data_IF_236768797732
#
_entry.id   IF_236768797732
#
_cell.length_a   1.000
_cell.length_b   1.000
_cell.length_c   1.000
_cell.angle_alpha   90.00
_cell.angle_beta   90.00
_cell.angle_gamma   90.00
#
_symmetry.space_group_name_H-M   'P 1'
#
loop_
_entity.id
_entity.type
_entity.pdbx_description
1 polymer ?
#
# COMPACT_ATOMS: atom_id res chain seq x y z
N UNK A 1 22.01 -52.16 -20.66
CA UNK A 1 21.57 -52.25 -19.59
C UNK A 1 22.13 -51.01 -18.72
N UNK A 2 20.68 -50.65 -19.09
CA UNK A 2 19.66 -49.56 -17.50
C UNK A 2 20.20 -49.21 -17.01
N UNK A 3 19.57 -47.73 -16.46
CA UNK A 3 18.48 -46.52 -16.73
C UNK A 3 18.68 -45.87 -16.26
N UNK A 4 17.98 -44.24 -16.76
CA UNK A 4 17.55 -43.14 -15.99
C UNK A 4 16.43 -43.68 -15.28
N UNK A 5 16.31 -42.84 -13.76
CA UNK A 5 15.27 -42.34 -13.21
C UNK A 5 15.54 -41.03 -12.86
N UNK A 6 14.41 -40.50 -13.59
CA UNK A 6 13.79 -39.06 -13.22
C UNK A 6 12.36 -39.28 -11.57
N UNK A 7 12.64 -38.46 -10.63
CA UNK A 7 11.75 -38.30 -9.96
C UNK A 7 10.55 -37.26 -9.68
N UNK A 8 9.35 -37.50 -10.34
CA UNK A 8 8.20 -36.65 -10.80
C UNK A 8 6.94 -37.46 -9.45
N UNK A 9 6.73 -37.15 -8.35
CA UNK A 9 5.97 -37.46 -7.51
C UNK A 9 5.13 -35.86 -6.55
N UNK A 10 4.32 -35.33 -7.95
CA UNK A 10 2.74 -35.67 -7.35
C UNK A 10 2.13 -35.11 -6.56
N UNK A 11 0.84 -34.07 -6.87
CA UNK A 11 0.09 -33.16 -5.84
C UNK A 11 -0.69 -34.16 -4.76
N UNK A 12 -0.83 -34.04 -4.10
CA UNK A 12 -1.92 -34.79 -2.58
C UNK A 12 -3.06 -33.39 -2.75
N UNK A 13 -4.29 -33.52 -3.50
CA UNK A 13 -5.59 -32.99 -3.27
C UNK A 13 -5.87 -33.39 -1.84
N UNK A 14 -6.40 -32.43 -1.15
CA UNK A 14 -7.05 -33.06 0.41
C UNK A 14 -8.75 -32.43 0.21
N UNK A 15 -9.50 -34.07 0.26
CA UNK A 15 -10.53 -33.90 0.41
C UNK A 15 -11.80 -33.09 1.71
N UNK A 16 -12.89 -32.26 1.71
CA UNK A 16 -13.61 -32.30 2.16
C UNK A 16 -14.06 -33.66 3.54
N UNK A 17 -14.39 -33.45 5.12
CA UNK A 17 -14.39 -33.85 5.85
C UNK A 17 -15.43 -32.97 6.61
N UNK A 18 -16.62 -34.10 6.63
CA UNK A 18 -18.33 -33.18 7.24
C UNK A 18 -17.92 -33.41 9.04
N UNK A 19 -19.40 -32.66 9.70
CA UNK A 19 -19.42 -32.25 10.60
C UNK A 19 -19.76 -33.47 11.29
N UNK A 20 -19.21 -33.53 12.68
CA UNK A 20 -19.88 -34.23 13.67
C UNK A 20 -20.08 -33.85 14.97
N UNK A 21 -21.20 -33.51 15.64
CA UNK A 21 -21.51 -32.64 17.38
C UNK A 21 -21.24 -34.07 18.29
N UNK A 22 -20.75 -33.19 19.05
CA UNK A 22 -20.85 -33.61 20.82
C UNK A 22 -20.07 -33.52 21.82
N UNK A 23 -20.00 -32.98 23.07
CA UNK A 23 -19.15 -31.90 23.84
C UNK A 23 -18.37 -32.89 24.79
N UNK A 24 -17.18 -32.57 25.23
CA UNK A 24 -16.88 -32.26 26.69
C UNK A 24 -15.59 -31.31 26.82
N UNK A 25 -15.64 -31.43 28.04
CA UNK A 25 -14.95 -30.16 29.31
C UNK A 25 -13.36 -30.09 29.21
N UNK A 26 -12.88 -29.36 29.34
CA UNK A 26 -11.26 -29.39 30.50
C UNK A 26 -10.07 -28.96 29.60
N UNK A 27 -9.83 -27.83 30.03
CA UNK A 27 -8.32 -26.78 30.30
C UNK A 27 -7.13 -27.48 29.31
N UNK A 28 -6.40 -26.98 28.64
CA UNK A 28 -5.00 -26.39 28.59
C UNK A 28 -4.50 -25.66 27.85
N UNK A 29 -3.76 -24.88 28.04
CA UNK A 29 -2.85 -24.15 27.54
C UNK A 29 -3.11 -24.31 25.72
N UNK A 30 -2.63 -23.24 25.24
CA UNK A 30 -1.67 -22.66 24.30
C UNK A 30 -1.70 -21.33 24.16
N UNK A 31 -0.40 -20.99 23.58
CA UNK A 31 0.02 -19.79 23.63
C UNK A 31 -0.49 -19.21 22.04
N UNK A 32 -1.42 -18.46 22.13
CA UNK A 32 -1.90 -17.72 20.66
C UNK A 32 -0.63 -16.96 19.93
N UNK A 33 -0.45 -17.78 18.49
CA UNK A 33 0.72 -17.63 18.04
C UNK A 33 0.17 -16.34 17.17
N UNK A 34 1.15 -15.05 16.87
CA UNK A 34 0.52 -13.64 16.01
C UNK A 34 -0.04 -14.37 14.84
N UNK A 35 -1.26 -14.01 14.28
CA UNK A 35 -1.43 -14.70 13.40
C UNK A 35 -0.99 -13.42 12.20
N UNK A 36 -0.03 -13.72 11.46
CA UNK A 36 0.22 -13.29 10.02
C UNK A 36 -1.18 -13.39 9.20
N UNK A 37 -1.97 -12.02 9.33
CA UNK A 37 -3.01 -12.07 8.26
C UNK A 37 -2.70 -11.46 6.86
N UNK A 38 -2.96 -12.65 6.06
CA UNK A 38 -3.12 -12.51 4.44
C UNK A 38 -3.23 -11.64 4.08
N UNK A 39 -2.27 -10.78 3.56
CA UNK A 39 -3.06 -9.68 2.68
C UNK A 39 -3.76 -10.51 1.37
N UNK A 40 -5.01 -10.00 1.28
CA UNK A 40 -6.02 -9.76 -0.06
C UNK A 40 -5.11 -9.26 -1.22
N UNK A 41 -5.12 -10.41 -2.38
CA UNK A 41 -4.44 -9.31 -3.43
C UNK A 41 -6.01 -9.38 -4.21
N UNK A 42 -6.63 -8.55 -4.15
CA UNK A 42 -7.76 -8.41 -4.94
C UNK A 42 -7.60 -8.15 -6.53
N UNK A 43 -7.72 -9.10 -7.18
CA UNK A 43 -7.68 -9.37 -8.66
C UNK A 43 -7.95 -8.16 -9.74
N UNK A 44 -7.33 -7.28 -9.49
CA UNK A 44 -6.89 -6.27 -11.06
C UNK A 44 -6.30 -7.26 -11.68
N UNK A 45 -6.98 -7.36 -12.97
CA UNK A 45 -5.97 -8.21 -14.50
C UNK A 45 -5.09 -7.41 -14.58
N UNK A 46 -3.76 -7.87 -15.02
CA UNK A 46 -2.71 -7.33 -15.83
C UNK A 46 -2.63 -6.17 -16.77
N UNK A 47 -1.99 -5.03 -16.09
CA UNK A 47 -1.74 -4.01 -17.01
C UNK A 47 -1.43 -4.34 -18.46
N UNK A 48 -1.65 -3.09 -19.29
CA UNK A 48 -1.14 -3.13 -20.31
C UNK A 48 -0.03 -3.23 -20.52
N UNK A 49 0.94 -4.24 -20.83
CA UNK A 49 2.28 -4.64 -21.35
C UNK A 49 2.22 -4.49 -23.43
N UNK A 50 3.69 -3.31 -23.39
CA UNK A 50 3.95 -3.10 -24.34
C UNK A 50 4.77 -3.89 -25.26
N UNK A 51 5.65 -4.29 -24.67
CA UNK A 51 6.48 -5.70 -24.77
C UNK A 51 5.82 -6.59 -25.54
N UNK A 52 4.81 -7.40 -24.54
CA UNK A 52 3.75 -8.35 -24.96
C UNK A 52 3.02 -8.03 -25.90
N UNK A 53 2.67 -6.76 -26.19
CA UNK A 53 2.02 -6.23 -27.64
C UNK A 53 2.53 -5.95 -28.82
N UNK A 54 3.63 -5.81 -28.32
CA UNK A 54 4.53 -5.75 -29.59
C UNK A 54 5.34 -7.12 -30.40
N UNK A 55 5.10 -8.21 -29.25
CA UNK A 55 4.96 -9.46 -30.22
C UNK A 55 6.78 -9.65 -30.39
N UNK A 56 7.89 -8.99 -29.39
CA UNK A 56 8.81 -9.27 -29.49
C UNK A 56 9.31 -10.62 -28.54
N UNK A 57 8.28 -11.31 -27.49
CA UNK A 57 8.50 -12.47 -26.84
C UNK A 57 10.00 -12.20 -26.05
N UNK A 58 10.43 -13.44 -26.25
CA UNK A 58 11.87 -13.30 -25.34
C UNK A 58 13.13 -12.32 -25.90
N UNK A 59 13.02 -12.17 -27.48
CA UNK A 59 13.92 -11.24 -28.14
C UNK A 59 14.26 -9.78 -27.20
N UNK A 60 13.78 -9.37 -26.91
CA UNK A 60 13.97 -8.02 -25.93
C UNK A 60 13.11 -8.54 -24.97
N UNK A 61 13.88 -8.06 -23.17
CA UNK A 61 13.63 -8.22 -22.12
C UNK A 61 13.15 -6.87 -21.93
N UNK A 62 12.13 -6.66 -21.14
CA UNK A 62 11.55 -5.76 -20.57
C UNK A 62 12.26 -5.22 -19.57
N UNK A 63 13.11 -3.82 -19.62
CA UNK A 63 13.53 -2.97 -18.94
C UNK A 63 13.05 -3.40 -17.29
N UNK A 64 13.84 -3.63 -16.46
CA UNK A 64 13.42 -3.47 -14.98
C UNK A 64 12.89 -2.24 -14.79
N UNK A 65 12.06 -1.93 -13.58
CA UNK A 65 11.68 -0.57 -12.84
C UNK A 65 12.30 -0.21 -11.67
N UNK A 66 13.04 0.75 -11.73
CA UNK A 66 13.89 1.03 -10.43
C UNK A 66 13.02 1.42 -9.53
N UNK A 67 12.24 2.64 -9.71
CA UNK A 67 11.07 2.85 -8.69
C UNK A 67 10.02 2.16 -8.85
N UNK A 68 9.00 2.04 -7.19
CA UNK A 68 8.06 2.25 -7.29
C UNK A 68 7.62 2.80 -6.39
N UNK A 69 6.29 3.20 -6.73
CA UNK A 69 5.07 4.36 -5.91
C UNK A 69 3.96 3.67 -5.22
N UNK A 70 3.94 3.14 -3.54
CA UNK A 70 2.67 2.61 -3.12
C UNK A 70 2.05 3.76 -2.57
N UNK A 71 0.78 3.75 -3.09
CA UNK A 71 -0.46 4.56 -2.50
C UNK A 71 -1.24 3.78 -1.66
N UNK A 72 -1.63 4.24 -0.61
CA UNK A 72 -1.91 3.18 0.95
C UNK A 72 -3.67 4.27 1.09
N UNK A 73 -4.76 3.82 1.32
CA UNK A 73 -5.16 4.44 1.13
C UNK A 73 -6.26 4.22 2.01
N UNK A 74 -6.32 4.65 3.27
CA UNK A 74 -7.00 4.47 4.45
C UNK A 74 -8.85 5.00 4.21
N UNK A 75 -9.87 3.98 3.81
CA UNK A 75 -10.73 4.14 4.21
C UNK A 75 -11.47 4.98 4.70
N UNK A 76 -11.02 5.21 6.23
CA UNK A 76 -11.72 5.63 7.12
C UNK A 76 -11.33 7.29 7.68
N UNK A 77 -10.61 7.98 6.76
CA UNK A 77 -10.47 8.87 6.44
C UNK A 77 -11.51 9.52 5.35
N UNK A 78 -12.40 10.90 5.93
CA UNK A 78 -13.06 11.44 4.93
C UNK A 78 -11.90 12.35 4.56
N UNK A 79 -11.51 12.63 2.86
CA UNK A 79 -10.75 13.03 1.99
C UNK A 79 -11.26 14.29 1.61
N UNK A 80 -11.32 15.92 2.11
CA UNK A 80 -11.74 16.85 1.13
C UNK A 80 -11.17 17.03 -0.56
N UNK A 81 -12.45 17.08 -1.29
CA UNK A 81 -12.17 17.08 -2.55
C UNK A 81 -10.82 17.29 -3.23
N UNK A 82 -10.47 18.32 -2.29
CA UNK A 82 -8.79 19.35 -3.13
C UNK A 82 -8.05 18.81 -2.39
N UNK A 83 -7.88 17.38 -1.40
CA UNK A 83 -6.71 17.26 -1.12
C UNK A 83 -6.88 15.44 -2.43
N UNK A 84 -8.25 14.94 -2.61
CA UNK A 84 -7.45 13.80 -3.63
C UNK A 84 -7.45 14.88 -5.38
N UNK A 85 -7.82 15.59 -5.41
CA UNK A 85 -7.47 16.32 -6.61
C UNK A 85 -5.93 16.70 -6.76
N UNK A 86 -4.87 17.20 -5.50
CA UNK A 86 -3.70 16.95 -5.12
C UNK A 86 -3.23 15.80 -5.17
N UNK A 87 -3.73 14.71 -4.66
CA UNK A 87 -3.45 13.30 -5.20
C UNK A 87 -3.59 13.09 -6.03
N UNK A 88 -4.19 12.89 -6.67
CA UNK A 88 -4.54 12.73 -8.44
C UNK A 88 -3.29 13.21 -9.39
N UNK A 89 -2.65 14.62 -9.03
CA UNK A 89 -1.98 15.48 -9.74
C UNK A 89 -0.39 14.79 -9.34
N UNK A 90 0.00 14.69 -8.15
CA UNK A 90 1.31 14.39 -8.18
C UNK A 90 1.44 12.96 -8.13
N UNK A 91 0.44 11.80 -8.01
CA UNK A 91 0.85 10.61 -8.82
C UNK A 91 1.03 10.68 -10.28
N UNK A 92 0.05 11.63 -11.05
CA UNK A 92 0.49 11.84 -12.69
C UNK A 92 1.69 12.27 -12.71
N UNK A 93 2.31 13.38 -12.08
CA UNK A 93 3.41 13.98 -12.20
C UNK A 93 4.87 12.98 -11.89
N UNK A 94 4.65 11.74 -11.07
CA UNK A 94 5.47 11.05 -10.58
C UNK A 94 5.38 9.56 -11.70
N UNK A 95 4.09 9.48 -12.08
CA UNK A 95 4.01 8.82 -13.62
C UNK A 95 4.74 9.20 -14.67
N UNK A 96 4.40 10.71 -14.71
CA UNK A 96 5.10 11.13 -16.08
C UNK A 96 6.72 11.03 -16.20
N UNK A 97 7.49 11.17 -15.08
CA UNK A 97 9.05 11.02 -14.57
C UNK A 97 9.38 10.22 -15.17
N UNK A 98 8.89 8.97 -15.87
CA UNK A 98 10.07 7.99 -16.97
C UNK A 98 8.89 6.60 -15.83
N UNK A 99 9.96 5.37 -16.28
CA UNK A 99 9.60 4.60 -15.66
C UNK A 99 9.21 4.00 -14.17
N UNK A 100 8.17 3.44 -14.02
CA UNK A 100 7.99 3.69 -12.65
C UNK A 100 6.75 2.87 -12.41
N UNK A 101 6.46 1.72 -11.69
CA UNK A 101 5.69 0.93 -10.83
C UNK A 101 5.13 1.73 -9.69
N UNK A 102 3.42 0.99 -9.53
CA UNK A 102 2.48 1.74 -8.62
C UNK A 102 1.55 0.55 -8.43
N UNK A 103 1.98 0.56 -6.82
CA UNK A 103 0.79 0.05 -6.59
C UNK A 103 -0.52 0.78 -5.49
N UNK A 104 -1.50 0.29 -6.09
CA UNK A 104 -2.53 0.95 -4.73
C UNK A 104 -3.30 -0.25 -4.23
N UNK A 105 -3.01 0.35 -2.70
CA UNK A 105 -3.69 -0.64 -1.71
C UNK A 105 -4.45 0.58 -0.36
N UNK A 106 -5.17 -0.62 -0.42
CA UNK A 106 -6.54 0.28 0.99
C UNK A 106 -6.77 -0.77 2.31
N UNK A 107 -7.03 0.36 2.95
CA UNK A 107 -7.39 -0.63 4.27
C UNK A 107 -8.69 -0.09 5.01
N UNK A 108 -9.16 -0.50 6.18
CA UNK A 108 -10.59 -0.15 6.30
C UNK A 108 -11.18 -0.31 7.90
N UNK A 109 -11.68 0.08 8.76
CA UNK A 109 -12.33 -0.54 9.82
C UNK A 109 -12.32 -1.62 9.64
N UNK A 110 -12.22 -2.50 10.66
CA UNK A 110 -11.58 -4.27 10.60
C UNK A 110 -13.20 -4.55 10.66
N UNK A 111 -13.88 -5.50 9.45
CA UNK A 111 -15.22 -5.76 9.63
C UNK A 111 -15.03 -7.00 8.54
N UNK A 112 -14.38 -8.04 9.35
CA UNK A 112 -14.65 -9.76 8.84
C UNK A 112 -14.37 -9.35 7.32
N UNK A 113 -14.29 -8.61 6.73
CA UNK A 113 -14.18 -8.67 5.30
C UNK A 113 -13.59 -7.46 4.14
N UNK A 114 -12.37 -6.79 4.77
CA UNK A 114 -12.02 -5.53 4.06
C UNK A 114 -10.45 -5.63 5.32
N UNK A 115 -9.25 -6.90 5.12
CA UNK A 115 -8.44 -6.38 5.74
C UNK A 115 -7.43 -5.93 4.49
N UNK A 116 -6.20 -5.55 4.94
CA UNK A 116 -5.97 -4.43 4.23
C UNK A 116 -4.94 -5.10 2.66
N UNK A 117 -5.83 -4.47 1.89
CA UNK A 117 -5.93 -4.79 0.43
C UNK A 117 -4.34 -4.48 -0.70
N UNK A 118 -4.00 -5.03 -1.51
CA UNK A 118 -3.54 -4.75 -3.01
C UNK A 118 -4.51 -4.84 -3.92
N UNK A 119 -5.07 -3.50 -4.66
CA UNK A 119 -6.40 -3.00 -5.57
C UNK A 119 -6.07 -3.58 -6.96
N UNK A 120 -4.83 -2.69 -6.55
CA UNK A 120 -4.21 -2.52 -8.50
C UNK A 120 -2.45 -2.47 -8.68
N UNK A 121 -2.41 -2.68 -9.11
CA UNK A 121 -0.43 -3.10 -9.34
C UNK A 121 -0.38 -2.73 -11.25
N UNK A 122 0.59 -1.48 -11.97
CA UNK A 122 0.45 -1.42 -13.04
C UNK A 122 1.91 -1.07 -13.04
N UNK A 123 2.56 -1.15 -14.25
CA UNK A 123 3.99 -0.61 -14.82
C UNK A 123 3.75 0.44 -15.53
N UNK A 124 4.53 1.48 -15.89
CA UNK A 124 4.95 2.45 -17.00
C UNK A 124 6.51 1.83 -17.32
N UNK A 125 5.88 0.61 -18.44
CA UNK A 125 7.76 0.37 -18.95
C UNK A 125 8.86 1.33 -19.75
N UNK A 126 9.78 0.73 -19.77
CA UNK A 126 11.30 1.62 -20.27
C UNK A 126 11.07 1.54 -21.60
N UNK A 127 12.00 2.35 -22.03
CA UNK A 127 11.95 2.60 -23.69
C UNK A 127 13.43 1.13 -23.69
N UNK A 128 13.35 0.90 -25.12
CA UNK A 128 14.23 -0.33 -25.53
C UNK A 128 15.83 0.79 -25.70
N UNK A 129 16.88 -0.36 -24.82
CA UNK A 129 17.93 -0.11 -24.99
C UNK A 129 18.58 0.50 -26.26
N UNK A 130 18.76 1.83 -26.56
CA UNK A 130 19.83 2.41 -28.01
C UNK A 130 20.36 1.37 -28.31
N UNK A 131 21.60 0.56 -27.88
CA UNK A 131 22.21 -0.46 -28.70
C UNK A 131 21.23 -1.97 -29.01
N UNK A 132 20.37 -2.05 -28.77
CA UNK A 132 19.23 -2.93 -29.27
C UNK A 132 18.27 -2.74 -30.40
N UNK A 133 17.94 -1.15 -30.35
CA UNK A 133 17.35 -0.68 -31.49
C UNK A 133 17.31 -0.68 -32.85
N UNK A 134 18.04 -1.02 -33.68
CA UNK A 134 18.89 -0.97 -34.72
C UNK A 134 18.86 -2.70 -35.86
N UNK A 135 19.00 -3.82 -34.16
CA UNK A 135 18.58 -5.26 -34.90
C UNK A 135 16.86 -5.44 -34.53
N UNK A 136 16.26 -4.48 -34.27
CA UNK A 136 14.40 -4.46 -34.19
C UNK A 136 14.02 -4.43 -35.82
N UNK A 137 12.79 -5.29 -35.93
CA UNK A 137 11.94 -5.16 -37.16
C UNK A 137 11.43 -3.99 -36.59
N UNK A 138 11.64 -2.84 -37.49
CA UNK A 138 10.93 -1.41 -37.61
C UNK A 138 9.50 -1.00 -37.48
N UNK A 139 9.04 -1.85 -38.12
CA UNK A 139 7.47 -1.78 -37.28
C UNK A 139 7.27 -2.08 -36.35
N UNK A 140 7.58 -3.38 -35.45
CA UNK A 140 7.09 -3.62 -34.56
C UNK A 140 7.86 -2.55 -33.23
N UNK A 141 9.09 -2.18 -33.28
CA UNK A 141 9.51 -1.20 -32.87
C UNK A 141 8.99 0.12 -32.54
N UNK A 142 7.99 0.78 -33.88
CA UNK A 142 7.30 1.69 -34.04
C UNK A 142 6.47 2.07 -33.09
N UNK A 143 6.14 0.22 -33.46
CA UNK A 143 4.33 -0.04 -32.47
C UNK A 143 4.55 -0.35 -30.95
N UNK A 144 5.79 -0.70 -30.47
CA UNK A 144 5.76 -0.45 -29.01
C UNK A 144 6.38 0.97 -28.78
N UNK A 145 7.00 1.92 -29.43
CA UNK A 145 6.98 3.43 -29.08
C UNK A 145 5.83 4.07 -28.77
N UNK A 146 5.33 4.02 -29.78
CA UNK A 146 3.82 4.31 -29.54
C UNK A 146 3.13 3.75 -28.43
N UNK A 147 3.31 2.59 -28.65
CA UNK A 147 2.74 2.08 -27.11
C UNK A 147 3.20 2.80 -25.76
N UNK A 148 4.32 2.74 -25.74
CA UNK A 148 5.30 3.32 -24.32
C UNK A 148 4.41 4.35 -24.31
N UNK A 149 4.61 5.86 -25.25
CA UNK A 149 4.56 6.85 -25.25
C UNK A 149 3.65 7.41 -24.57
N UNK A 150 1.89 6.21 -24.70
CA UNK A 150 1.03 6.77 -24.04
C UNK A 150 1.01 5.77 -22.87
N UNK A 151 1.70 4.76 -22.24
CA UNK A 151 1.45 4.47 -20.92
C UNK A 151 1.28 5.52 -19.92
N UNK A 152 2.52 6.07 -19.69
CA UNK A 152 1.80 6.93 -18.49
C UNK A 152 1.19 7.68 -17.94
N UNK A 153 0.55 8.08 -19.29
CA UNK A 153 -0.72 8.93 -19.46
C UNK A 153 -2.15 7.82 -19.39
N UNK A 154 -1.70 6.73 -19.51
CA UNK A 154 -3.04 5.80 -19.33
C UNK A 154 -2.99 5.21 -18.07
N UNK A 155 -1.51 4.63 -17.64
CA UNK A 155 -1.42 4.34 -16.00
C UNK A 155 -1.71 5.54 -14.93
N UNK A 156 -1.50 6.63 -15.06
CA UNK A 156 -2.50 8.10 -14.40
C UNK A 156 -3.69 7.65 -14.01
N UNK A 157 -4.40 7.67 -15.49
CA UNK A 157 -5.76 7.50 -15.65
C UNK A 157 -6.11 6.25 -14.83
N UNK A 158 -5.86 4.97 -15.17
CA UNK A 158 -6.30 3.59 -14.08
C UNK A 158 -6.18 4.14 -12.59
N UNK A 159 -5.16 4.86 -12.10
CA UNK A 159 -4.92 4.70 -10.87
C UNK A 159 -5.81 6.12 -10.55
N UNK A 160 -6.02 7.31 -11.32
CA UNK A 160 -6.95 8.24 -10.73
C UNK A 160 -8.37 7.44 -10.59
N UNK A 161 -8.79 6.76 -11.12
CA UNK A 161 -10.40 5.89 -10.99
C UNK A 161 -9.87 4.78 -9.59
N UNK A 162 -8.99 4.34 -9.79
CA UNK A 162 -8.71 3.40 -8.71
C UNK A 162 -8.85 4.47 -7.29
N UNK A 163 -7.50 5.05 -7.29
CA UNK A 163 -7.70 5.79 -5.97
C UNK A 163 -9.21 6.89 -5.83
N UNK A 164 -10.45 7.10 -6.60
CA UNK A 164 -11.27 8.20 -6.54
C UNK A 164 -12.49 6.79 -6.18
N UNK A 165 -12.19 6.06 -6.14
CA UNK A 165 -13.10 4.38 -6.03
C UNK A 165 -12.75 3.90 -4.51
N UNK A 166 -11.78 4.28 -3.75
CA UNK A 166 -11.33 3.71 -2.57
C UNK A 166 -11.07 4.65 -1.56
N UNK A 167 -10.86 5.90 -2.02
CA UNK A 167 -11.00 7.22 -0.94
C UNK A 167 -12.71 7.52 -0.43
N UNK A 168 -12.51 7.67 0.53
CA UNK A 168 -13.97 8.03 1.23
C UNK A 168 -13.56 9.44 1.05
N UNK A 169 -15.09 9.54 0.64
CA UNK A 169 -15.67 11.26 0.55
C UNK A 169 -17.12 11.25 1.58
N UNK A 170 -17.42 10.38 2.41
CA UNK A 170 -18.81 10.33 2.78
C UNK A 170 -18.39 10.22 4.43
N UNK A 171 -19.50 10.32 5.43
CA UNK A 171 -18.77 10.40 6.95
C UNK A 171 -18.18 8.83 7.46
N UNK A 172 -17.00 8.71 7.28
CA UNK A 172 -16.42 7.41 8.05
C UNK A 172 -16.64 6.99 9.42
N UNK A 173 -17.14 5.71 9.41
CA UNK A 173 -17.48 4.78 10.68
C UNK A 173 -15.90 5.14 11.62
N UNK A 174 -15.71 6.39 12.51
CA UNK A 174 -14.58 6.56 13.46
C UNK A 174 -14.80 5.68 14.20
N UNK A 175 -15.62 4.26 14.36
CA UNK A 175 -15.51 3.67 15.45
C UNK A 175 -13.98 2.79 15.52
N UNK A 176 -13.24 2.14 14.65
CA UNK A 176 -12.11 1.83 14.82
C UNK A 176 -11.26 2.06 13.15
N UNK A 177 -10.18 2.50 13.40
CA UNK A 177 -9.17 2.69 11.97
C UNK A 177 -8.33 1.84 11.96
N UNK A 178 -7.76 0.44 13.03
CA UNK A 178 -6.72 -0.26 12.79
C UNK A 178 -5.28 -0.03 11.64
N UNK A 179 -4.54 1.54 11.83
CA UNK A 179 -3.29 1.90 11.16
C UNK A 179 -2.47 1.12 11.40
N UNK A 180 -2.08 0.83 12.40
CA UNK A 180 -1.09 0.25 12.65
C UNK A 180 -1.26 -1.07 12.07
N UNK A 181 -2.26 -1.96 12.51
CA UNK A 181 -2.27 -3.33 11.82
C UNK A 181 -1.92 -3.19 10.09
N UNK A 182 -2.99 -2.61 9.72
CA UNK A 182 -3.14 -2.86 8.34
C UNK A 182 -1.82 -1.95 7.85
N UNK A 183 -1.49 -1.36 8.56
CA UNK A 183 0.31 -0.51 7.91
C UNK A 183 1.67 -1.95 7.40
N UNK A 184 1.37 -2.77 9.04
CA UNK A 184 2.08 -3.65 9.26
C UNK A 184 1.94 -5.02 8.31
N UNK A 185 0.77 -4.96 8.26
CA UNK A 185 0.27 -5.97 7.04
C UNK A 185 1.08 -5.59 5.67
N UNK A 186 0.44 -4.39 5.41
CA UNK A 186 0.71 -3.79 3.84
C UNK A 186 2.40 -3.51 3.72
N UNK A 187 3.09 -3.58 4.75
CA UNK A 187 4.66 -3.10 4.56
C UNK A 187 5.10 -4.64 3.49
N UNK A 188 4.36 -5.96 4.04
CA UNK A 188 5.17 -6.80 3.27
C UNK A 188 5.02 -6.87 1.63
N UNK A 189 4.02 -6.15 1.37
CA UNK A 189 3.83 -5.71 -0.63
C UNK A 189 5.31 -4.78 -0.72
N UNK A 190 5.68 -3.62 -0.34
CA UNK A 190 6.81 -2.85 -0.03
C UNK A 190 7.93 -3.55 0.34
N UNK A 191 8.14 -4.58 0.63
CA UNK A 191 9.70 -5.48 1.32
C UNK A 191 9.65 -6.19 0.03
N UNK A 192 8.57 -7.10 -0.38
CA UNK A 192 9.09 -7.97 -1.64
C UNK A 192 9.28 -7.07 -3.16
N UNK A 193 8.86 -5.48 -2.93
CA UNK A 193 9.60 -4.94 -3.97
C UNK A 193 10.68 -5.24 -4.86
N UNK A 194 11.01 -5.30 -6.05
CA UNK A 194 12.37 -5.57 -6.37
C UNK A 194 13.11 -4.56 -6.67
N UNK A 195 11.62 -2.93 -6.53
CA UNK A 195 12.72 -1.57 -7.05
C UNK A 195 13.60 -0.98 -6.26
N UNK A 196 14.39 0.07 -6.47
CA UNK A 196 15.63 0.14 -5.32
C UNK A 196 15.24 1.23 -4.95
N UNK A 197 14.51 2.53 -5.32
CA UNK A 197 13.82 3.66 -4.78
C UNK A 197 12.40 3.41 -5.05
N UNK A 198 11.92 3.09 -3.56
CA UNK A 198 10.47 3.01 -2.93
C UNK A 198 9.94 4.13 -2.30
N UNK A 199 8.92 4.27 -2.35
CA UNK A 199 8.13 5.28 -1.79
C UNK A 199 6.67 5.19 -1.93
N UNK A 200 6.32 5.40 -0.40
CA UNK A 200 5.22 4.98 0.29
C UNK A 200 4.26 6.14 0.33
N UNK A 201 3.07 6.71 0.01
CA UNK A 201 2.30 7.63 0.02
C UNK A 201 0.49 7.26 1.00
N UNK A 202 0.95 7.18 1.83
CA UNK A 202 -0.17 6.99 2.74
C UNK A 202 -1.28 8.26 3.17
N UNK A 203 -2.31 8.00 2.67
CA UNK A 203 -3.66 9.16 2.42
C UNK A 203 -4.65 8.48 3.69
N UNK A 204 -4.19 9.33 4.84
CA UNK A 204 -5.03 9.17 6.46
C UNK A 204 -4.78 10.08 7.36
N UNK A 205 -5.83 9.95 7.68
CA UNK A 205 -5.60 10.95 8.90
C UNK A 205 -4.63 10.98 10.16
N UNK A 206 -3.88 9.28 9.75
CA UNK A 206 -3.19 8.95 11.00
C UNK A 206 -3.92 8.86 12.76
N UNK A 207 -4.79 9.21 12.96
CA UNK A 207 -5.81 8.83 13.94
C UNK A 207 -6.09 7.45 14.23
N UNK A 208 -4.84 6.49 14.64
CA UNK A 208 -5.32 5.50 14.87
C UNK A 208 -6.59 5.12 16.37
N UNK A 209 -7.17 4.30 16.26
CA UNK A 209 -7.97 3.72 17.01
C UNK A 209 -8.75 2.53 17.28
N UNK A 210 -7.62 1.76 17.87
CA UNK A 210 -7.78 0.70 18.44
C UNK A 210 -7.81 -0.02 19.90
N UNK A 211 -7.87 -1.25 19.85
CA UNK A 211 -7.41 -2.24 21.24
C UNK A 211 -6.07 -1.89 21.49
N UNK A 212 -4.87 -1.42 20.44
CA UNK A 212 -3.62 -1.23 21.03
C UNK A 212 -3.70 -0.05 21.86
N UNK A 213 -4.04 1.08 20.97
CA UNK A 213 -3.73 2.55 21.25
C UNK A 213 -4.94 3.25 20.48
N UNK A 214 -5.11 4.51 20.86
CA UNK A 214 -5.87 5.52 20.46
C UNK A 214 -5.26 6.74 20.46
N UNK A 215 -5.49 7.86 19.16
CA UNK A 215 -4.97 9.17 19.23
C UNK A 215 -6.03 10.06 19.13
N UNK A 216 -6.91 9.88 19.06
CA UNK A 216 -8.28 10.18 19.16
C UNK A 216 -9.11 10.17 20.33
N UNK A 217 -9.74 11.06 21.19
CA UNK A 217 -10.85 10.82 22.37
C UNK A 217 -11.72 12.29 21.65
N UNK A 218 -12.86 11.70 22.22
CA UNK A 218 -13.66 13.56 22.55
C UNK A 218 -13.59 14.31 21.36
N UNK A 219 -13.45 13.66 19.96
CA UNK A 219 -13.75 14.53 18.80
C UNK A 219 -12.63 15.51 18.53
N UNK A 220 -11.40 15.42 19.41
CA UNK A 220 -10.49 15.83 18.94
C UNK A 220 -9.00 14.19 19.41
N UNK A 221 -7.66 15.42 18.96
CA UNK A 221 -6.64 14.06 19.22
C UNK A 221 -6.42 14.46 20.65
N UNK A 222 -5.98 13.05 21.64
CA UNK A 222 -5.56 13.08 22.91
C UNK A 222 -4.70 13.78 23.05
N UNK A 223 -4.29 13.93 24.46
CA UNK A 223 -2.57 14.09 25.13
C UNK A 223 -2.45 12.58 25.09
N UNK A 224 -1.26 12.26 24.52
CA UNK A 224 -0.39 10.76 24.94
C UNK A 224 1.01 10.95 25.29
N UNK A 225 1.79 9.58 25.48
CA UNK A 225 3.26 9.63 25.65
C UNK A 225 3.85 9.06 24.36
N UNK A 226 4.52 9.35 23.62
CA UNK A 226 4.76 8.83 22.64
C UNK A 226 5.67 7.11 22.72
N UNK A 227 6.37 7.56 23.99
CA UNK A 227 6.93 6.43 24.16
C UNK A 227 6.27 5.02 24.69
N UNK A 228 5.48 5.20 25.12
CA UNK A 228 4.36 4.10 25.61
C UNK A 228 3.76 3.74 25.13
N UNK A 229 3.09 4.63 23.77
CA UNK A 229 2.27 4.64 22.89
C UNK A 229 2.99 3.46 21.56
N UNK A 230 4.15 3.96 21.27
CA UNK A 230 5.36 3.29 20.78
C UNK A 230 5.49 2.13 20.75
N UNK A 231 5.69 1.54 22.45
CA UNK A 231 6.34 0.10 23.13
C UNK A 231 4.63 -0.40 23.21
N UNK A 232 3.59 -0.34 23.41
CA UNK A 232 2.39 -1.04 23.13
C UNK A 232 2.49 -1.50 21.56
N UNK A 233 2.88 -0.89 20.25
CA UNK A 233 2.91 -1.03 19.34
C UNK A 233 4.01 -2.28 19.07
N UNK A 234 5.21 -2.16 19.87
CA UNK A 234 6.26 -2.93 19.61
C UNK A 234 5.89 -4.48 20.56
N UNK A 235 5.29 -4.37 21.48
CA UNK A 235 4.85 -5.26 22.33
C UNK A 235 3.97 -6.58 22.05
N UNK A 236 2.80 -5.70 20.72
CA UNK A 236 1.86 -6.27 20.04
C UNK A 236 2.20 -6.82 18.51
N UNK A 237 3.55 -6.57 18.48
CA UNK A 237 4.17 -6.97 17.47
C UNK A 237 3.53 -6.02 15.76
N UNK A 238 3.13 -4.94 15.66
CA UNK A 238 2.77 -3.99 15.24
C UNK A 238 3.28 -3.09 14.75
N UNK A 239 4.85 -3.94 14.48
CA UNK A 239 5.73 -2.94 13.39
C UNK A 239 5.77 -3.41 12.21
N UNK A 240 6.05 -3.08 11.05
CA UNK A 240 5.72 -3.20 9.81
C UNK A 240 7.34 -3.06 8.99
N UNK A 241 8.34 -4.09 8.02
CA UNK A 241 9.15 -3.69 7.41
C UNK A 241 9.24 -3.22 5.83
N UNK A 242 9.10 -1.63 5.78
CA UNK A 242 9.31 -0.85 4.49
C UNK A 242 10.49 -1.25 3.74
N UNK A 243 11.49 -1.73 4.11
CA UNK A 243 12.35 -2.32 3.03
C UNK A 243 13.35 -1.17 2.56
N UNK A 244 13.16 -0.25 3.42
CA UNK A 244 14.27 1.35 3.51
C UNK A 244 13.38 2.09 3.19
N UNK A 245 12.28 2.27 2.70
CA UNK A 245 10.97 3.07 2.10
C UNK A 245 11.17 4.43 2.23
N UNK A 246 11.34 5.58 1.21
CA UNK A 246 10.66 7.02 2.16
C UNK A 246 9.29 7.25 2.16
N UNK A 247 8.64 7.90 3.33
CA UNK A 247 6.87 7.64 3.79
C UNK A 247 6.76 9.13 3.60
N UNK A 248 5.44 9.53 2.82
CA UNK A 248 4.69 10.67 3.17
C UNK A 248 3.68 10.51 3.59
N UNK A 249 2.95 11.21 3.86
CA UNK A 249 1.36 10.81 4.70
C UNK A 249 0.92 12.47 4.31
N UNK A 250 -0.45 11.88 3.30
CA UNK A 250 -1.26 13.30 3.02
C UNK A 250 -2.43 12.74 4.53
N UNK A 251 -2.93 14.08 4.56
CA UNK A 251 -4.18 14.20 5.34
C UNK A 251 -4.22 13.66 6.89
N UNK A 252 -2.61 13.63 7.35
CA UNK A 252 -2.28 13.67 9.15
C UNK A 252 -3.47 14.79 9.82
N UNK A 253 -3.97 14.38 10.52
CA UNK A 253 -4.52 15.00 11.75
C UNK A 253 -5.93 15.81 11.17
N UNK A 254 -6.23 15.27 10.29
CA UNK A 254 -7.89 15.42 9.62
C UNK A 254 -8.90 15.01 10.70
N UNK A 255 -9.58 15.96 10.73
CA UNK A 255 -10.94 15.69 11.77
C UNK A 255 -11.81 15.48 11.01
N UNK A 256 -13.04 14.37 11.78
CA UNK A 256 -14.26 14.01 10.72
C UNK A 256 -15.09 15.32 11.15
N UNK A 257 -15.97 15.18 9.80
CA UNK A 257 -16.54 16.33 9.56
C UNK A 257 -18.08 16.52 10.90
N UNK A 258 -17.75 16.14 11.24
CA UNK A 258 -18.98 16.32 12.67
C UNK A 258 -18.23 16.81 14.32
N UNK A 259 -16.86 16.70 13.66
CA UNK A 259 -16.28 17.41 14.71
C UNK A 259 -16.81 18.64 15.04
N UNK A 260 -16.49 19.43 16.29
CA UNK A 260 -16.57 20.53 16.46
C UNK A 260 -16.07 21.48 15.99
N UNK A 261 -16.45 22.93 15.50
CA UNK A 261 -15.43 23.58 14.48
C UNK A 261 -14.38 24.32 15.40
N UNK A 262 -14.84 24.09 17.07
CA UNK A 262 -13.77 24.35 18.08
C UNK A 262 -12.79 23.20 18.23
N UNK A 263 -12.73 21.95 17.59
CA UNK A 263 -12.00 20.74 17.99
C UNK A 263 -10.41 20.70 17.06
N UNK A 264 -9.79 21.24 18.55
CA UNK A 264 -8.57 21.61 17.99
C UNK A 264 -7.48 21.06 17.41
N UNK A 265 -6.93 21.77 15.90
CA UNK A 265 -5.98 20.65 15.46
C UNK A 265 -4.35 21.71 16.04
N UNK A 266 -4.38 21.24 17.66
CA UNK A 266 -3.45 21.95 18.17
C UNK A 266 -2.03 21.64 17.59
N UNK A 267 -0.93 22.66 17.17
CA UNK A 267 0.43 22.61 16.65
C UNK A 267 1.03 21.64 17.59
N UNK A 268 1.18 21.44 19.02
CA UNK A 268 1.45 20.44 19.89
C UNK A 268 1.26 18.92 19.96
N UNK A 269 0.06 18.99 19.62
CA UNK A 269 -0.73 17.82 19.08
C UNK A 269 -0.62 16.87 17.88
N UNK A 270 -0.46 18.05 16.85
CA UNK A 270 0.08 17.56 15.20
C UNK A 270 1.66 17.13 15.67
N UNK A 271 2.50 18.02 16.24
CA UNK A 271 3.48 17.74 16.41
C UNK A 271 3.88 16.19 17.51
N UNK A 272 3.23 15.76 18.38
CA UNK A 272 3.08 14.39 18.84
C UNK A 272 2.37 13.56 18.07
N UNK A 273 1.64 13.63 17.47
CA UNK A 273 0.90 12.34 16.93
C UNK A 273 2.37 12.37 15.42
N UNK A 274 3.02 13.56 14.76
CA UNK A 274 3.96 13.16 13.66
C UNK A 274 5.40 12.63 14.17
N UNK A 275 5.82 12.93 15.65
CA UNK A 275 6.71 12.12 16.35
C UNK A 275 6.29 10.87 16.84
N UNK A 276 5.04 10.09 17.27
CA UNK A 276 4.91 8.82 17.19
C UNK A 276 4.92 8.73 15.73
N UNK A 277 4.11 9.28 14.82
CA UNK A 277 4.37 7.54 13.22
C UNK A 277 5.98 8.07 12.79
N UNK A 278 6.44 9.17 13.15
CA UNK A 278 8.38 9.20 13.10
C UNK A 278 8.71 7.99 13.32
N UNK A 279 8.56 7.97 14.62
CA UNK A 279 9.09 6.92 15.36
C UNK A 279 8.99 5.54 15.13
N UNK A 280 7.31 5.20 14.82
CA UNK A 280 7.08 4.25 14.14
C UNK A 280 7.34 3.63 13.26
N UNK A 281 7.28 4.36 11.63
CA UNK A 281 8.72 4.57 10.68
C UNK A 281 9.81 4.31 10.73
N UNK A 282 10.29 4.68 11.38
CA UNK A 282 11.85 4.17 11.93
C UNK A 282 12.16 2.91 12.33
N UNK A 283 11.33 2.44 12.82
CA UNK A 283 11.19 1.03 13.92
C UNK A 283 10.80 0.29 12.38
N UNK A 284 10.23 0.34 11.35
CA UNK A 284 9.65 -0.71 10.61
C UNK A 284 10.30 -0.09 9.48
N UNK A 285 12.00 0.42 9.55
CA UNK A 285 12.56 0.80 8.26
C UNK A 285 11.95 1.31 7.10
N UNK A 286 11.82 2.52 7.67
CA UNK A 286 11.34 3.31 6.55
C UNK A 286 11.69 4.67 7.73
N UNK A 287 11.59 5.81 6.61
CA UNK A 287 12.13 7.18 7.33
C UNK A 287 10.31 8.13 6.67
N UNK A 288 10.15 9.28 7.56
CA UNK A 288 8.78 9.38 7.11
C UNK A 288 9.55 11.07 6.45
N UNK A 289 9.60 11.44 5.48
CA UNK A 289 9.85 12.63 4.19
C UNK A 289 9.21 13.69 4.69
N UNK A 290 7.43 13.21 4.44
CA UNK A 290 6.80 14.18 4.82
C UNK A 290 5.17 13.98 6.19
N UNK A 291 4.55 14.73 6.43
CA UNK A 291 3.51 14.23 7.20
C UNK A 291 2.56 15.57 7.48
N UNK A 292 0.99 15.56 6.78
CA UNK A 292 -0.28 15.95 7.31
C UNK A 292 0.15 17.50 5.91
N UNK A 293 0.62 18.50 5.33
CA UNK A 293 0.48 19.06 4.46
C UNK A 293 -0.12 18.60 2.57
N UNK A 294 -1.01 19.46 1.99
CA UNK A 294 -1.63 19.25 0.42
C UNK A 294 0.06 19.08 -0.28
N UNK A 295 0.43 19.93 0.32
CA UNK A 295 1.99 20.18 -0.35
C UNK A 295 3.07 19.21 -0.54
N UNK A 296 3.15 17.98 0.48
CA UNK A 296 4.45 17.53 0.59
C UNK A 296 5.74 16.64 -0.93
N UNK A 297 4.77 17.02 -2.01
CA UNK A 297 4.98 16.30 -2.74
C UNK A 297 5.83 16.95 -3.61
N UNK A 298 6.89 18.05 -3.64
CA UNK A 298 8.17 18.42 -4.48
C UNK A 298 8.83 17.80 -5.09
N UNK A 299 9.14 16.64 -4.12
CA UNK A 299 10.13 15.50 -5.02
C UNK A 299 9.92 13.70 -4.85
N UNK A 300 8.77 13.57 -5.24
CA UNK A 300 8.33 11.87 -5.93
C UNK A 300 9.54 11.85 -7.18
#
# INVERSE_FOLDING_TARGET
MIRQHIAIVTLAAFALVACGTGPGSGDASDGSAASTQDIAIAGSGPFEDCYQQAAFGTDLPVPGVERELFVIIDQTTPMPSALVESLSRKVAEYLAGGSAKITVASFSANTASNFATVNFTGEAQGPVDESKRNDLNARKLAQLETCLAQMPGKLAARTDAEMRALVSTDGGSFASSEILGSLTALSEAVLVSQARDKTVLVVSDMLEHSSTTSFYADKSIRDFDVGAELQKAVDRRQLGDFGGAKVYVMGAGLLPPDSDAAATRDAAQLYTLKNFWQNWFENSNASLAGFGQPELISSL
#
